data_IF_918940347824
#
_entry.id   IF_918940347824
#
_cell.length_a   1.000
_cell.length_b   1.000
_cell.length_c   1.000
_cell.angle_alpha   90.00
_cell.angle_beta   90.00
_cell.angle_gamma   90.00
#
_symmetry.space_group_name_H-M   'P 1'
#
loop_
_entity.id
_entity.type
_entity.pdbx_description
1 polymer ?
#
# COMPACT_ATOMS: atom_id res chain seq x y z
N UNK A 1 -0.29 -15.12 -0.16
CA UNK A 1 -1.62 -15.06 -0.13
C UNK A 1 -2.04 -13.59 0.64
N UNK A 2 -1.99 -12.30 0.35
CA UNK A 2 -2.64 -11.10 1.55
C UNK A 2 -4.17 -10.78 1.28
N UNK A 3 -4.64 -10.84 1.78
CA UNK A 3 -5.77 -10.13 1.83
C UNK A 3 -6.50 -9.57 0.37
N UNK A 4 -6.45 -9.78 -0.75
CA UNK A 4 -6.79 -9.31 -1.99
C UNK A 4 -8.20 -9.32 -2.24
N UNK A 5 -9.16 -9.53 -1.38
CA UNK A 5 -10.49 -9.09 -1.57
C UNK A 5 -10.99 -8.52 -0.54
N UNK A 6 -10.33 -8.58 0.51
CA UNK A 6 -10.71 -7.51 1.72
C UNK A 6 -10.17 -5.95 1.52
N UNK A 7 -9.21 -5.73 0.58
CA UNK A 7 -9.33 -4.62 0.01
C UNK A 7 -9.99 -3.81 -1.12
N UNK A 8 -9.97 -4.60 -2.06
CA UNK A 8 -10.51 -4.59 -2.85
C UNK A 8 -12.18 -4.36 -2.79
N UNK A 9 -12.86 -5.17 -1.67
CA UNK A 9 -14.04 -4.87 -1.38
C UNK A 9 -14.02 -3.55 -0.78
N UNK A 10 -13.82 -3.36 0.23
CA UNK A 10 -13.19 -1.40 0.60
C UNK A 10 -13.43 -0.51 -0.69
N UNK A 11 -12.76 -0.72 -1.49
CA UNK A 11 -12.56 0.26 -2.38
C UNK A 11 -13.86 0.25 -3.20
N UNK A 12 -14.56 -0.91 -3.81
CA UNK A 12 -15.75 -1.09 -4.23
C UNK A 12 -16.96 -0.52 -3.33
N UNK A 13 -17.37 -0.51 -1.77
CA UNK A 13 -17.94 0.04 -0.99
C UNK A 13 -18.08 1.46 -0.87
N UNK A 14 -16.15 2.33 -0.83
CA UNK A 14 -16.38 3.31 -0.81
C UNK A 14 -16.31 4.24 -1.72
N UNK A 15 -16.35 3.66 -3.25
CA UNK A 15 -16.33 3.95 -4.44
C UNK A 15 -17.59 4.07 -5.04
N UNK A 16 -18.43 2.94 -4.25
CA UNK A 16 -19.34 2.54 -4.94
C UNK A 16 -19.29 2.16 -6.62
N UNK A 17 -18.19 1.56 -6.89
CA UNK A 17 -17.72 0.96 -8.37
C UNK A 17 -17.50 -0.69 -8.22
N UNK A 18 -18.19 -1.26 -9.17
CA UNK A 18 -17.82 -2.70 -9.31
C UNK A 18 -16.78 -3.04 -9.98
N UNK A 19 -15.33 -3.31 -9.28
CA UNK A 19 -14.25 -3.51 -9.96
C UNK A 19 -13.60 -5.28 -9.71
N UNK A 20 -13.40 -5.65 -11.06
CA UNK A 20 -12.76 -7.00 -11.37
C UNK A 20 -11.53 -6.82 -11.67
N UNK A 21 -10.76 -7.81 -11.05
CA UNK A 21 -9.47 -8.10 -11.08
C UNK A 21 -9.55 -9.66 -11.93
N UNK A 22 -9.08 -9.47 -12.82
CA UNK A 22 -8.50 -11.23 -13.49
C UNK A 22 -7.91 -11.73 -12.68
N UNK A 23 -8.60 -12.90 -13.15
CA UNK A 23 -7.75 -14.09 -12.47
C UNK A 23 -6.41 -14.36 -12.86
N UNK A 24 -5.40 -15.01 -12.15
CA UNK A 24 -3.96 -15.40 -12.88
C UNK A 24 -4.21 -16.54 -14.35
N UNK A 25 -5.28 -17.00 -14.53
CA UNK A 25 -5.48 -17.87 -15.73
C UNK A 25 -6.49 -17.06 -16.78
N UNK A 26 -6.96 -16.02 -16.45
CA UNK A 26 -7.48 -15.45 -17.24
C UNK A 26 -6.92 -14.72 -18.35
N UNK A 27 -7.13 -14.94 -19.64
CA UNK A 27 -6.85 -14.27 -20.78
C UNK A 27 -6.88 -12.41 -20.86
N UNK A 28 -7.00 -12.46 -19.75
CA UNK A 28 -7.33 -10.63 -19.90
C UNK A 28 -6.98 -10.26 -18.33
N UNK A 29 -5.77 -9.43 -19.03
CA UNK A 29 -4.65 -9.09 -17.52
C UNK A 29 -5.23 -7.61 -16.92
N UNK A 30 -6.59 -6.89 -17.63
CA UNK A 30 -6.36 -5.48 -17.64
C UNK A 30 -7.88 -5.73 -16.29
N UNK A 31 -7.59 -5.11 -15.00
CA UNK A 31 -8.36 -5.15 -14.36
C UNK A 31 -9.46 -3.98 -14.50
N UNK A 32 -10.93 -4.37 -14.43
CA UNK A 32 -12.52 -3.46 -14.65
C UNK A 32 -12.72 -2.89 -14.16
N UNK A 33 -12.85 -1.78 -14.22
CA UNK A 33 -13.94 -0.62 -13.49
C UNK A 33 -15.28 -0.23 -13.40
N UNK A 34 -16.36 -0.72 -12.97
CA UNK A 34 -17.62 -0.52 -13.49
C UNK A 34 -18.47 0.57 -12.82
N UNK A 35 -19.04 1.71 -13.16
CA UNK A 35 -20.03 2.58 -12.19
C UNK A 35 -20.17 3.95 -12.67
N UNK A 36 -20.19 4.60 -12.19
CA UNK A 36 -20.79 6.26 -12.70
C UNK A 36 -19.19 7.10 -13.10
N UNK A 37 -18.80 7.98 -13.51
CA UNK A 37 -18.22 8.18 -14.25
C UNK A 37 -17.19 8.98 -12.83
N UNK A 38 -17.67 9.81 -12.25
CA UNK A 38 -17.42 10.18 -10.59
C UNK A 38 -16.86 9.40 -10.40
N UNK A 39 -17.57 8.44 -10.13
CA UNK A 39 -16.86 7.10 -9.05
C UNK A 39 -16.06 6.20 -9.37
N UNK A 40 -15.45 5.87 -10.81
CA UNK A 40 -14.32 5.72 -11.63
C UNK A 40 -13.24 6.01 -11.30
N UNK A 41 -13.60 7.36 -11.37
CA UNK A 41 -12.12 8.52 -11.36
C UNK A 41 -11.62 8.52 -9.86
N UNK A 42 -12.72 8.34 -8.79
CA UNK A 42 -12.27 7.96 -7.33
C UNK A 42 -12.06 6.74 -7.15
N UNK A 43 -12.42 5.06 -7.60
CA UNK A 43 -11.87 3.99 -7.23
C UNK A 43 -10.60 3.82 -8.20
N UNK A 44 -10.21 4.92 -9.27
CA UNK A 44 -8.93 4.66 -10.06
C UNK A 44 -7.91 5.40 -9.19
N UNK A 45 -8.21 6.44 -8.14
CA UNK A 45 -7.14 7.46 -7.30
C UNK A 45 -7.20 6.57 -6.03
N UNK A 46 -7.92 5.96 -5.82
CA UNK A 46 -7.82 5.12 -4.53
C UNK A 46 -6.80 3.43 -4.63
N UNK A 47 -6.98 2.97 -5.40
CA UNK A 47 -6.32 1.68 -6.19
C UNK A 47 -5.04 1.94 -6.94
N UNK A 48 -5.03 4.18 -7.25
CA UNK A 48 -3.45 4.00 -7.69
C UNK A 48 -2.55 4.87 -6.21
N UNK A 49 -3.06 5.21 -5.10
CA UNK A 49 -2.61 5.80 -4.17
C UNK A 49 -2.27 4.27 -3.38
N UNK A 50 -3.07 3.13 -3.31
CA UNK A 50 -2.76 1.84 -2.99
C UNK A 50 -1.28 1.32 -3.25
N UNK A 51 -1.14 1.55 -4.61
CA UNK A 51 -0.32 0.86 -5.57
C UNK A 51 0.81 1.61 -5.17
N UNK A 52 0.99 2.63 -5.33
CA UNK A 52 2.15 3.97 -4.96
C UNK A 52 2.73 3.58 -3.50
N UNK A 53 1.95 4.21 -2.44
CA UNK A 53 1.69 3.83 -1.48
C UNK A 53 1.68 2.92 0.14
N UNK A 54 1.21 2.16 -1.10
CA UNK A 54 0.49 0.70 0.26
C UNK A 54 -0.64 0.89 1.04
N UNK A 55 -0.97 2.48 0.76
CA UNK A 55 -2.60 2.82 1.15
C UNK A 55 -3.07 3.59 0.69
N UNK A 56 -4.58 3.58 1.03
CA UNK A 56 -5.35 5.45 0.01
C UNK A 56 -5.76 6.34 1.88
N UNK A 57 -5.28 7.36 1.63
CA UNK A 57 -5.83 8.58 2.55
C UNK A 57 -7.41 8.19 2.74
N UNK A 58 -8.16 8.42 1.28
CA UNK A 58 -9.69 7.93 1.28
C UNK A 58 -9.81 7.03 1.66
N UNK A 59 -9.37 5.65 1.98
CA UNK A 59 -9.85 4.28 2.81
C UNK A 59 -9.52 4.47 4.49
N UNK A 60 -8.23 5.31 4.92
CA UNK A 60 -8.23 5.23 5.70
C UNK A 60 -7.79 6.80 6.16
N UNK A 61 -8.50 7.62 6.56
CA UNK A 61 -8.36 9.48 6.85
C UNK A 61 -7.67 9.51 7.86
N UNK A 62 -7.52 8.47 8.84
CA UNK A 62 -6.57 8.82 10.55
C UNK A 62 -5.24 7.72 10.14
N UNK A 63 -4.86 7.80 8.91
CA UNK A 63 -3.35 7.42 8.65
C UNK A 63 -3.05 8.32 8.22
N UNK A 64 -1.70 8.51 8.62
CA UNK A 64 -0.43 9.73 8.57
C UNK A 64 0.59 9.15 7.77
N UNK A 65 1.50 9.66 6.92
CA UNK A 65 2.22 9.10 6.23
C UNK A 65 3.50 10.34 6.75
N UNK A 66 4.44 9.78 7.49
CA UNK A 66 5.63 10.82 7.24
C UNK A 66 6.64 9.82 6.46
N UNK A 67 7.82 11.06 6.19
CA UNK A 67 9.16 10.60 5.66
C UNK A 67 10.13 10.47 6.44
N UNK A 68 10.84 9.66 6.44
CA UNK A 68 11.76 9.13 7.60
C UNK A 68 13.17 9.05 6.46
N UNK A 69 14.40 10.30 6.34
CA UNK A 69 15.52 9.75 6.28
C UNK A 69 16.87 8.59 6.61
N UNK A 70 16.46 7.83 6.12
CA UNK A 70 17.25 6.66 6.61
C UNK A 70 18.73 6.46 5.66
N UNK A 71 19.74 6.98 6.11
CA UNK A 71 20.87 6.33 5.39
C UNK A 71 20.96 4.90 5.06
N UNK A 72 21.79 4.42 3.83
CA UNK A 72 21.50 2.82 2.99
C UNK A 72 22.35 2.47 4.24
N UNK A 73 23.20 2.69 5.07
CA UNK A 73 24.76 2.37 5.45
C UNK A 73 23.57 1.39 7.15
N UNK A 74 23.15 2.52 7.13
CA UNK A 74 21.84 2.28 8.60
C UNK A 74 20.35 1.51 8.41
N UNK A 75 20.27 1.13 7.36
CA UNK A 75 19.06 0.44 7.22
C UNK A 75 19.25 -0.87 7.19
N UNK A 76 20.38 -2.03 7.21
CA UNK A 76 20.56 -2.95 8.55
C UNK A 76 20.28 -2.91 9.47
N UNK A 77 20.41 -2.22 10.15
CA UNK A 77 20.41 -1.45 11.80
C UNK A 77 18.70 -1.54 12.05
N UNK A 78 18.28 -1.00 11.04
CA UNK A 78 16.36 -0.60 11.43
C UNK A 78 16.04 -2.35 11.20
N UNK A 79 16.59 -2.99 10.12
CA UNK A 79 15.74 -4.07 9.94
C UNK A 79 16.13 -5.31 10.80
N UNK A 80 17.39 -5.25 11.10
CA UNK A 80 17.80 -6.33 12.31
C UNK A 80 17.93 -7.44 11.39
N UNK A 81 18.48 -8.71 12.02
CA UNK A 81 18.25 -9.82 11.46
C UNK A 81 17.21 -10.34 10.95
N UNK A 82 16.90 -11.07 9.66
CA UNK A 82 15.56 -11.78 9.14
C UNK A 82 14.55 -10.52 9.54
N UNK A 83 14.92 -9.17 9.69
CA UNK A 83 14.08 -8.07 9.52
C UNK A 83 13.44 -7.71 11.12
N UNK A 84 13.74 -8.53 12.04
CA UNK A 84 12.91 -8.78 13.21
C UNK A 84 12.90 -7.42 14.08
N UNK A 85 13.77 -6.61 13.78
CA UNK A 85 13.62 -5.01 14.52
C UNK A 85 12.68 -4.62 14.15
N UNK A 86 12.38 -4.14 12.63
CA UNK A 86 11.28 -3.74 11.62
C UNK A 86 9.94 -4.13 12.13
N UNK A 87 9.79 -5.35 12.53
CA UNK A 87 8.77 -5.73 12.84
C UNK A 87 8.20 -5.87 14.08
N UNK A 88 9.30 -5.81 15.37
CA UNK A 88 8.79 -5.48 16.97
C UNK A 88 8.11 -3.77 16.66
N UNK A 89 9.04 -2.59 15.45
CA UNK A 89 8.96 -1.36 15.58
C UNK A 89 7.33 -1.24 15.13
N UNK A 90 7.44 -2.27 14.45
CA UNK A 90 5.88 -2.01 13.44
C UNK A 90 4.64 -2.83 14.74
N UNK A 91 4.19 -4.03 15.36
CA UNK A 91 3.99 -4.18 16.06
C UNK A 91 3.66 -3.27 17.52
N UNK A 92 4.68 -2.92 18.07
CA UNK A 92 4.67 -1.83 19.12
C UNK A 92 4.42 -0.81 18.59
N UNK A 93 4.62 0.49 17.74
CA UNK A 93 3.74 1.42 17.19
C UNK A 93 2.68 0.93 16.43
N UNK A 94 2.21 -0.11 16.10
CA UNK A 94 1.59 -0.63 14.98
C UNK A 94 1.17 0.46 13.95
N UNK A 95 2.37 0.86 13.26
CA UNK A 95 2.43 1.55 12.43
C UNK A 95 3.28 0.83 11.10
N UNK A 96 2.90 0.88 9.65
CA UNK A 96 3.48 0.03 8.65
C UNK A 96 4.66 1.10 8.38
N UNK A 97 5.60 0.55 8.38
CA UNK A 97 6.83 1.08 8.12
C UNK A 97 7.78 0.44 6.18
N UNK A 98 7.78 1.16 5.42
CA UNK A 98 7.99 1.04 4.06
C UNK A 98 9.58 1.43 3.62
N UNK A 99 10.30 0.54 3.69
CA UNK A 99 11.78 0.98 3.10
C UNK A 99 11.42 0.79 1.57
N UNK A 100 12.95 1.59 1.16
CA UNK A 100 12.99 1.37 -0.46
C UNK A 100 13.88 0.45 -0.86
N UNK A 101 13.48 -0.25 -2.07
CA UNK A 101 14.21 -0.96 -2.50
C UNK A 101 15.68 -0.99 -2.29
N UNK A 102 16.67 -2.54 -1.50
CA UNK A 102 17.64 -2.47 -1.46
C UNK A 102 18.71 -2.18 -2.58
N UNK A 103 18.37 -1.80 -3.99
CA UNK A 103 19.09 -1.26 -4.98
C UNK A 103 18.74 -0.50 -5.47
N UNK A 104 17.50 0.63 -4.74
CA UNK A 104 17.42 2.09 -4.69
C UNK A 104 18.51 2.77 -3.90
N UNK A 105 19.14 3.79 -4.26
CA UNK A 105 20.10 4.52 -3.52
C UNK A 105 19.17 5.57 -2.95
N UNK A 106 17.66 5.96 -3.27
CA UNK A 106 17.00 6.24 -2.26
C UNK A 106 17.22 6.17 -0.61
N UNK A 107 17.72 7.07 -0.07
CA UNK A 107 17.55 7.12 1.57
C UNK A 107 16.13 7.53 2.73
N UNK A 108 15.13 7.42 1.97
CA UNK A 108 13.83 7.97 2.01
C UNK A 108 13.29 6.66 2.60
N UNK A 109 12.79 6.58 3.86
CA UNK A 109 11.92 5.20 4.25
C UNK A 109 10.28 6.00 4.90
N UNK A 110 9.57 5.63 4.22
CA UNK A 110 8.15 5.96 4.87
C UNK A 110 7.40 5.47 6.21
N UNK A 111 6.45 6.15 6.67
CA UNK A 111 6.03 5.63 8.03
C UNK A 111 4.75 6.29 8.05
N UNK A 112 3.61 5.14 8.09
CA UNK A 112 2.18 4.92 7.75
C UNK A 112 1.96 4.70 9.31
N UNK A 113 0.99 5.26 9.76
CA UNK A 113 0.31 4.75 11.27
C UNK A 113 -0.60 5.86 11.76
#
# INVERSE_FOLDING_TARGET
MGKNGATLKKINEVSGTQIQIPRNDSVVEDTTIEGLAENVEVAKTIIQEMLENGYSSTLNPSLVQRTLRVPVEKRPVILGPSGGYIKKITEVTNCKIVLPDRQSSNDMAEIIG
#
